data_IF_125731695091
#
_entry.id   IF_125731695091
#
_cell.length_a   1.000
_cell.length_b   1.000
_cell.length_c   1.000
_cell.angle_alpha   90.00
_cell.angle_beta   90.00
_cell.angle_gamma   90.00
#
_symmetry.space_group_name_H-M   'P 1'
#
loop_
_entity.id
_entity.type
_entity.pdbx_description
1 polymer ?
#
# COMPACT_ATOMS: atom_id res chain seq x y z
N UNK A 1 -11.34 13.18 -7.55
CA UNK A 1 -11.07 12.55 -8.69
C UNK A 1 -10.89 11.47 -8.87
N UNK A 2 -11.36 10.27 -9.15
CA UNK A 2 -10.90 8.92 -9.27
C UNK A 2 -9.48 8.57 -9.47
N UNK A 3 -8.45 9.67 -10.17
CA UNK A 3 -7.60 9.75 -10.63
C UNK A 3 -6.31 9.80 -9.16
N UNK A 4 -7.06 10.87 -8.24
CA UNK A 4 -6.59 10.85 -6.98
C UNK A 4 -6.69 9.86 -6.14
N UNK A 5 -7.57 9.31 -6.23
CA UNK A 5 -7.42 7.69 -5.36
C UNK A 5 -6.98 6.47 -6.03
N UNK A 6 -6.72 6.35 -7.16
CA UNK A 6 -5.35 5.78 -7.81
C UNK A 6 -4.15 6.42 -7.29
N UNK A 7 -4.21 7.35 -7.43
CA UNK A 7 -2.73 7.92 -7.15
C UNK A 7 -2.10 7.92 -5.86
N UNK A 8 -3.03 7.96 -4.88
CA UNK A 8 -2.94 7.46 -3.21
C UNK A 8 -3.00 6.00 -3.00
N UNK A 9 -3.37 4.98 -3.97
CA UNK A 9 -2.95 3.44 -3.63
C UNK A 9 -1.72 3.31 -4.50
N UNK A 10 -1.45 3.74 -5.36
CA UNK A 10 0.27 4.15 -5.86
C UNK A 10 0.80 3.86 -5.11
N UNK A 11 1.07 4.92 -4.14
CA UNK A 11 1.76 5.90 -3.18
C UNK A 11 2.32 4.59 -1.81
N UNK A 12 0.89 4.10 -1.20
CA UNK A 12 1.01 3.37 -0.17
C UNK A 12 1.25 2.14 -0.57
N UNK A 13 1.15 1.84 -1.84
CA UNK A 13 1.84 0.52 -2.38
C UNK A 13 3.50 0.44 -2.53
N UNK A 14 3.63 1.71 -2.79
CA UNK A 14 5.35 1.90 -3.08
C UNK A 14 6.10 1.95 -1.66
N UNK A 15 5.50 2.56 -0.47
CA UNK A 15 5.64 2.31 0.95
C UNK A 15 5.86 1.07 1.22
N UNK A 16 4.86 0.23 0.82
CA UNK A 16 4.64 -1.10 1.66
C UNK A 16 5.49 -2.11 1.18
N UNK A 17 5.93 -1.78 -0.51
CA UNK A 17 7.18 -2.61 -0.98
C UNK A 17 8.84 -1.99 -0.35
N UNK A 18 8.69 -0.79 -0.09
CA UNK A 18 9.60 -0.25 0.20
C UNK A 18 10.31 -0.70 1.68
N UNK A 19 8.81 -0.82 2.96
CA UNK A 19 9.06 -1.16 3.90
C UNK A 19 9.33 -3.04 4.23
N UNK A 20 8.66 -3.59 2.78
CA UNK A 20 8.96 -5.41 2.96
C UNK A 20 10.62 -5.44 2.45
N UNK A 21 11.14 -4.44 1.79
CA UNK A 21 12.23 -4.65 1.16
C UNK A 21 13.75 -4.20 2.37
N UNK A 22 13.25 -3.33 3.34
CA UNK A 22 13.69 -3.04 4.88
C UNK A 22 13.55 -4.20 5.71
N UNK A 23 12.31 -4.93 5.97
CA UNK A 23 12.39 -6.24 6.77
C UNK A 23 13.18 -7.54 6.29
N UNK A 24 13.22 -7.73 4.96
CA UNK A 24 13.69 -8.45 4.48
C UNK A 24 15.81 -8.31 4.74
N UNK A 25 15.88 -6.94 4.54
CA UNK A 25 17.69 -6.73 5.00
C UNK A 25 17.78 -6.12 6.40
N UNK A 26 16.76 -6.08 7.16
CA UNK A 26 17.05 -6.78 8.92
C UNK A 26 17.07 -7.89 8.57
N UNK A 27 16.28 -8.63 8.50
CA UNK A 27 16.20 -9.92 8.54
C UNK A 27 17.27 -10.61 8.47
N UNK A 28 17.79 -10.60 7.07
CA UNK A 28 19.35 -10.89 6.62
C UNK A 28 20.32 -10.67 7.61
N UNK A 29 20.31 -9.99 8.20
CA UNK A 29 21.48 -9.36 9.37
C UNK A 29 20.96 -9.94 10.68
N UNK A 30 20.07 -11.30 10.88
CA UNK A 30 20.01 -11.72 11.60
C UNK A 30 19.12 -10.18 12.93
N UNK A 31 19.14 -9.31 12.76
CA UNK A 31 18.06 -8.56 13.48
C UNK A 31 16.42 -8.60 12.75
N UNK A 32 16.29 -9.80 13.42
CA UNK A 32 14.75 -10.20 13.21
C UNK A 32 13.43 -9.43 14.05
N UNK A 33 13.82 -8.54 14.80
CA UNK A 33 12.97 -7.69 15.63
C UNK A 33 12.76 -6.46 14.92
N UNK A 34 13.33 -5.67 14.05
CA UNK A 34 13.37 -5.01 13.54
C UNK A 34 12.83 -5.19 11.92
N UNK A 35 13.32 -6.11 11.58
CA UNK A 35 12.71 -7.14 10.05
C UNK A 35 11.14 -7.02 10.51
N UNK A 36 10.99 -7.54 11.72
CA UNK A 36 9.22 -8.31 11.85
C UNK A 36 8.74 -6.38 12.18
N UNK A 37 9.05 -5.46 12.72
CA UNK A 37 8.58 -3.84 12.63
C UNK A 37 8.27 -3.47 11.27
N UNK A 38 9.52 -3.55 10.36
CA UNK A 38 9.15 -3.19 9.09
C UNK A 38 7.91 -4.08 8.46
N UNK A 39 7.94 -5.51 8.57
CA UNK A 39 6.69 -6.06 8.03
C UNK A 39 5.32 -5.92 8.52
N UNK A 40 5.63 -5.22 9.80
CA UNK A 40 4.28 -4.52 10.28
C UNK A 40 3.71 -3.38 8.96
N UNK A 41 4.53 -2.36 9.26
CA UNK A 41 4.40 -1.52 8.72
C UNK A 41 4.41 -1.83 7.03
N UNK A 42 5.16 -2.50 6.84
CA UNK A 42 4.47 -3.26 5.32
C UNK A 42 3.06 -3.36 4.58
N UNK A 43 2.38 -4.14 6.12
CA UNK A 43 0.79 -4.94 5.90
C UNK A 43 0.28 -3.66 5.98
N UNK A 44 0.41 -2.95 7.12
CA UNK A 44 -0.04 -1.08 7.40
C UNK A 44 -0.24 -0.61 5.93
N UNK A 45 0.72 -0.34 5.07
CA UNK A 45 0.51 0.47 3.94
C UNK A 45 0.01 -0.67 2.78
N UNK A 46 -0.25 -1.92 2.77
CA UNK A 46 -0.83 -2.34 2.04
C UNK A 46 -2.21 -2.45 2.07
N UNK A 47 -2.86 -2.59 3.06
CA UNK A 47 -4.11 -2.64 3.68
C UNK A 47 -4.68 -0.89 3.27
N UNK A 48 -3.79 0.17 3.44
CA UNK A 48 -4.50 1.35 2.90
C UNK A 48 -4.30 1.65 1.38
N UNK A 49 -3.19 1.16 1.01
CA UNK A 49 -3.03 0.92 -0.77
C UNK A 49 -4.68 -0.15 -1.01
N UNK A 50 -4.56 -0.82 -0.85
CA UNK A 50 -6.27 -1.60 -1.00
C UNK A 50 -7.35 -0.79 -0.50
N UNK A 51 -7.51 -0.09 0.49
CA UNK A 51 -8.42 0.93 1.05
C UNK A 51 -8.65 1.98 -0.21
N UNK A 52 -7.67 2.54 -0.69
CA UNK A 52 -7.81 3.21 -1.63
C UNK A 52 -8.07 3.07 -3.31
N UNK A 53 -7.77 1.71 -3.34
CA UNK A 53 -8.13 0.89 -4.64
C UNK A 53 -8.96 0.64 -4.66
N UNK A 54 -9.60 0.34 -3.35
CA UNK A 54 -11.41 0.45 -4.14
C UNK A 54 -12.09 1.70 -3.74
N UNK A 55 -11.76 2.40 -3.39
CA UNK A 55 -12.76 3.73 -2.82
C UNK A 55 -12.33 4.58 -4.83
N UNK A 56 -11.36 4.24 -5.44
CA UNK A 56 -10.99 4.83 -6.27
C UNK A 56 -12.14 3.59 -7.68
N UNK A 57 -12.00 2.48 -7.44
CA UNK A 57 -12.74 1.43 -8.37
C UNK A 57 -14.11 2.02 -8.15
N UNK A 58 -14.58 2.25 -7.13
CA UNK A 58 -15.65 3.12 -6.12
C UNK A 58 -16.44 4.06 -7.39
N UNK A 59 -15.23 4.76 -7.31
CA UNK A 59 -15.61 6.17 -8.01
C UNK A 59 -15.22 6.10 -9.44
N UNK A 60 -15.11 4.92 -10.14
CA UNK A 60 -14.76 5.06 -11.46
C UNK A 60 -15.88 4.36 -12.16
N UNK A 61 -16.86 3.27 -11.34
CA UNK A 61 -17.78 2.46 -11.51
C UNK A 61 -19.14 3.78 -11.64
N UNK A 62 -18.84 4.85 -10.72
CA UNK A 62 -19.97 5.72 -10.52
C UNK A 62 -19.64 6.83 -11.55
N UNK A 63 -18.98 6.87 -12.31
CA UNK A 63 -18.62 7.99 -13.59
C UNK A 63 -18.98 7.67 -14.86
N UNK A 64 -18.93 5.82 -14.41
CA UNK A 64 -18.91 5.33 -15.41
C UNK A 64 -20.69 5.33 -16.27
N UNK A 65 -21.23 5.11 -14.81
CA UNK A 65 -22.51 4.68 -15.00
C UNK A 65 -23.81 5.74 -15.32
N UNK A 66 -22.82 7.16 -14.92
CA UNK A 66 -23.31 8.55 -15.34
C UNK A 66 -23.29 8.95 -16.60
N UNK A 67 -22.67 8.38 -17.58
CA UNK A 67 -22.09 8.68 -18.92
C UNK A 67 -23.07 7.95 -19.83
#
# INVERSE_FOLDING_TARGET
MPNDSHQRAAEFHELAAHAHRAAAAHHGKEDHRTGHEHSKQAMEYANKAFQWSQEAHGKSVKSAGKS
#
